data_IF_281730586696
#
_entry.id   IF_281730586696
#
_cell.length_a   1.000
_cell.length_b   1.000
_cell.length_c   1.000
_cell.angle_alpha   90.00
_cell.angle_beta   90.00
_cell.angle_gamma   90.00
#
_symmetry.space_group_name_H-M   'P 1'
#
loop_
_entity.id
_entity.type
_entity.pdbx_description
1 polymer ?
#
# COMPACT_ATOMS: atom_id res chain seq x y z
N UNK A 1 35.13 -14.74 6.16
CA UNK A 1 33.93 -15.43 5.67
C UNK A 1 33.09 -14.13 6.50
N UNK A 2 33.33 -13.68 7.56
CA UNK A 2 32.07 -13.23 8.68
C UNK A 2 32.09 -11.35 7.70
N UNK A 3 33.47 -10.80 7.52
CA UNK A 3 33.73 -9.55 6.91
C UNK A 3 32.82 -8.71 5.98
N UNK A 4 33.02 -10.02 5.03
CA UNK A 4 32.07 -9.98 3.94
C UNK A 4 30.77 -9.62 3.61
N UNK A 5 30.02 -10.45 4.77
CA UNK A 5 28.85 -10.33 5.60
C UNK A 5 28.44 -9.44 6.26
N UNK A 6 29.09 -8.64 6.75
CA UNK A 6 28.81 -7.13 7.56
C UNK A 6 28.78 -5.94 6.66
N UNK A 7 29.88 -6.12 5.95
CA UNK A 7 29.85 -5.14 4.85
C UNK A 7 28.43 -4.53 4.09
N UNK A 8 27.76 -6.24 3.63
CA UNK A 8 26.82 -6.09 2.57
C UNK A 8 25.44 -6.19 3.54
N UNK A 9 25.19 -6.35 4.83
CA UNK A 9 23.93 -5.70 5.63
C UNK A 9 24.16 -3.93 5.71
N UNK A 10 25.33 -3.38 6.04
CA UNK A 10 25.56 -2.13 6.23
C UNK A 10 24.93 -1.27 4.63
N UNK A 11 25.96 -2.10 3.92
CA UNK A 11 25.20 -1.28 2.14
C UNK A 11 23.60 -0.95 2.11
N UNK A 12 23.03 -2.75 2.60
CA UNK A 12 21.37 -3.02 2.74
C UNK A 12 20.72 -1.94 3.87
N UNK A 13 21.29 -1.72 4.67
CA UNK A 13 20.57 -0.69 5.38
C UNK A 13 20.84 0.57 5.26
N UNK A 14 22.03 0.98 4.62
CA UNK A 14 22.20 2.76 4.26
C UNK A 14 21.22 2.67 2.99
N UNK A 15 20.18 1.68 2.51
CA UNK A 15 19.68 1.71 1.57
C UNK A 15 18.20 2.00 1.81
N UNK A 16 17.69 0.95 2.49
CA UNK A 16 17.16 0.56 3.23
C UNK A 16 16.05 1.71 4.41
N UNK A 17 16.97 2.00 5.53
CA UNK A 17 16.38 3.07 6.22
C UNK A 17 16.38 4.12 5.81
N UNK A 18 16.67 5.02 4.94
CA UNK A 18 15.74 6.19 4.43
C UNK A 18 14.79 6.10 3.38
N UNK A 19 14.83 4.80 2.78
CA UNK A 19 13.09 4.55 2.23
C UNK A 19 12.62 4.36 2.94
N UNK A 20 12.85 3.58 4.15
CA UNK A 20 11.82 3.26 5.36
C UNK A 20 11.15 4.94 5.74
N UNK A 21 12.42 5.73 6.19
CA UNK A 21 11.95 6.99 7.05
C UNK A 21 11.24 7.96 5.96
N UNK A 22 11.14 7.81 4.92
CA UNK A 22 11.07 8.94 3.83
C UNK A 22 8.87 8.63 3.10
N UNK A 23 9.04 6.81 3.68
CA UNK A 23 7.63 6.60 3.30
C UNK A 23 6.39 6.90 4.63
N UNK A 24 5.47 6.84 3.90
CA UNK A 24 4.24 7.54 4.84
C UNK A 24 3.48 6.07 5.81
N UNK A 25 3.55 6.50 6.86
CA UNK A 25 3.18 5.03 7.87
C UNK A 25 1.46 5.14 7.98
N UNK A 26 1.20 4.24 7.99
CA UNK A 26 -0.38 4.23 8.70
C UNK A 26 -0.95 4.45 10.37
N UNK A 27 0.78 4.28 10.64
CA UNK A 27 0.15 4.27 12.73
C UNK A 27 0.95 6.31 12.58
N UNK A 28 1.35 6.63 12.02
CA UNK A 28 1.77 7.72 11.93
C UNK A 28 0.66 8.99 10.92
N UNK A 29 -1.08 8.21 10.63
CA UNK A 29 -1.94 8.58 9.90
C UNK A 29 -1.49 9.53 8.83
N UNK A 30 -0.51 8.68 8.00
CA UNK A 30 0.22 9.31 6.79
C UNK A 30 1.03 9.90 6.26
N UNK A 31 1.95 10.84 8.06
CA UNK A 31 3.19 10.94 7.70
C UNK A 31 4.20 10.13 8.08
N UNK A 32 5.33 10.33 6.91
CA UNK A 32 6.15 9.49 7.15
C UNK A 32 7.18 9.75 8.59
N UNK A 33 8.19 8.87 8.96
CA UNK A 33 8.88 8.84 10.64
C UNK A 33 9.89 10.15 10.44
N UNK A 34 10.01 10.95 9.11
CA UNK A 34 11.14 11.45 8.72
C UNK A 34 10.54 12.74 8.82
N UNK A 35 9.17 13.08 8.81
CA UNK A 35 8.10 14.18 8.39
C UNK A 35 8.03 13.99 10.26
N UNK A 36 7.61 13.41 10.56
CA UNK A 36 7.07 13.95 12.42
C UNK A 36 8.83 13.60 13.59
N UNK A 37 9.75 13.17 13.14
CA UNK A 37 11.23 13.78 13.72
C UNK A 37 11.01 15.38 13.11
N UNK A 38 10.67 15.57 12.31
CA UNK A 38 10.51 16.96 11.65
C UNK A 38 9.71 17.91 12.19
N UNK A 39 8.82 17.66 12.85
CA UNK A 39 8.39 18.15 13.77
C UNK A 39 6.49 18.53 13.55
N UNK A 40 6.36 17.26 12.33
CA UNK A 40 4.76 17.07 12.06
C UNK A 40 4.11 16.22 13.49
N UNK A 41 3.36 16.67 13.93
CA UNK A 41 2.24 15.68 14.89
C UNK A 41 1.38 15.24 13.94
N UNK A 42 0.99 14.04 13.83
CA UNK A 42 0.01 13.25 13.23
C UNK A 42 -1.19 13.54 14.01
N UNK A 43 -1.95 13.45 13.04
CA UNK A 43 -3.31 13.70 13.53
C UNK A 43 -4.30 12.27 12.94
N UNK A 44 -5.09 11.47 14.16
CA UNK A 44 -6.09 10.46 13.28
C UNK A 44 -7.08 11.35 12.84
N UNK A 45 -7.72 12.30 12.49
CA UNK A 45 -8.94 13.28 11.94
C UNK A 45 -8.28 13.46 10.82
N UNK A 46 -7.34 13.88 10.75
CA UNK A 46 -6.82 14.72 9.43
C UNK A 46 -7.55 13.95 7.55
N UNK A 47 -8.09 12.86 7.85
CA UNK A 47 -8.43 12.44 6.73
C UNK A 47 -9.85 11.87 6.57
N UNK A 48 -10.56 12.31 7.96
CA UNK A 48 -11.74 11.37 8.15
C UNK A 48 -13.11 11.99 6.62
N UNK A 49 -12.81 13.15 6.59
CA UNK A 49 -13.84 13.52 5.33
C UNK A 49 -13.23 13.20 3.98
N UNK A 50 -12.26 12.83 3.71
CA UNK A 50 -11.89 12.53 2.08
C UNK A 50 -12.21 11.11 2.65
N UNK A 51 -11.70 10.09 3.79
CA UNK A 51 -12.10 8.66 3.70
C UNK A 51 -13.83 8.74 3.48
N UNK A 52 -14.68 9.22 4.39
CA UNK A 52 -16.08 9.13 4.17
C UNK A 52 -16.67 9.65 2.23
N UNK A 53 -16.19 10.75 1.97
CA UNK A 53 -16.24 10.92 0.57
C UNK A 53 -15.60 9.69 -0.58
N UNK A 54 -14.64 9.03 0.19
CA UNK A 54 -14.24 8.31 -0.95
C UNK A 54 -14.86 7.10 -0.69
N UNK A 55 -15.45 6.53 0.57
CA UNK A 55 -16.32 5.75 0.99
C UNK A 55 -17.80 5.31 0.14
N UNK A 56 -18.15 6.91 0.03
CA UNK A 56 -19.47 7.05 -0.57
C UNK A 56 -19.73 6.91 -1.93
N UNK A 57 -18.31 7.46 -2.52
CA UNK A 57 -18.22 7.64 -4.28
C UNK A 57 -18.00 5.36 -4.89
N UNK A 58 -17.32 4.83 -3.73
CA UNK A 58 -16.83 3.81 -4.45
C UNK A 58 -17.87 3.30 -4.94
N UNK A 59 -19.50 2.69 -4.33
CA UNK A 59 -20.59 2.31 -4.50
C UNK A 59 -21.28 2.21 -5.96
N UNK A 60 -21.07 3.53 -7.33
CA UNK A 60 -21.03 3.95 -8.04
C UNK A 60 -19.41 3.52 -8.99
N UNK A 61 -18.12 3.90 -8.37
CA UNK A 61 -17.45 3.92 -8.72
C UNK A 61 -16.96 2.20 -9.42
N UNK A 62 -17.31 0.82 -8.67
CA UNK A 62 -17.14 -0.14 -8.56
C UNK A 62 -18.49 -0.71 -9.48
N UNK A 63 -19.41 0.10 -9.64
CA UNK A 63 -20.51 -0.44 -10.37
C UNK A 63 -20.01 -0.08 -12.21
N UNK A 64 -19.26 0.57 -11.94
CA UNK A 64 -18.84 1.20 -13.58
C UNK A 64 -17.94 0.70 -14.01
N UNK A 65 -16.82 -0.30 -13.55
CA UNK A 65 -15.70 -0.95 -13.57
C UNK A 65 -17.06 -2.37 -13.91
N UNK A 66 -17.36 -2.42 -15.03
CA UNK A 66 -17.66 -3.41 -15.44
C UNK A 66 -16.52 -5.04 -15.29
N UNK A 67 -16.73 -5.34 -14.00
CA UNK A 67 -15.90 -6.63 -14.23
C UNK A 67 -15.75 -7.34 -15.33
N UNK A 68 -15.02 -7.44 -16.02
CA UNK A 68 -15.11 -8.44 -16.97
C UNK A 68 -15.80 -9.38 -16.68
N UNK A 69 -16.94 -10.41 -17.45
CA UNK A 69 -17.45 -11.57 -16.65
C UNK A 69 -16.40 -12.35 -16.62
N UNK A 70 -16.19 -12.61 -15.17
CA UNK A 70 -14.81 -14.15 -14.98
C UNK A 70 -15.16 -15.05 -15.67
N UNK A 71 -14.61 -15.62 -16.94
CA UNK A 71 -15.03 -15.88 -18.04
C UNK A 71 -15.84 -16.95 -17.70
N UNK A 72 -17.06 -17.06 -18.63
CA UNK A 72 -18.02 -17.66 -18.76
C UNK A 72 -17.48 -19.31 -19.12
N UNK A 73 -17.97 -20.14 -18.08
CA UNK A 73 -17.81 -21.54 -17.68
C UNK A 73 -18.13 -22.07 -19.16
N UNK A 74 -19.11 -21.43 -20.14
CA UNK A 74 -19.31 -22.26 -20.98
C UNK A 74 -18.05 -22.50 -22.16
N UNK A 75 -17.29 -22.24 -21.75
CA UNK A 75 -15.43 -22.60 -22.52
C UNK A 75 -14.72 -23.72 -21.72
N UNK A 76 -15.89 -24.18 -20.54
CA UNK A 76 -15.18 -25.56 -20.16
C UNK A 76 -15.64 -26.25 -21.58
N UNK A 77 -15.25 -26.63 -22.03
CA UNK A 77 -15.81 -28.29 -22.64
C UNK A 77 -15.84 -29.49 -21.97
N UNK A 78 -17.53 -29.75 -22.23
CA UNK A 78 -17.38 -30.76 -20.93
C UNK A 78 -16.66 -32.11 -21.93
N UNK A 79 -16.35 -32.56 -21.26
CA UNK A 79 -15.54 -34.02 -21.82
C UNK A 79 -16.32 -35.02 -21.45
N UNK A 80 -16.89 -35.27 -23.30
CA UNK A 80 -18.16 -35.89 -23.50
C UNK A 80 -17.56 -37.62 -22.81
N UNK A 81 -18.33 -38.45 -21.86
CA UNK A 81 -18.28 -39.81 -21.85
C UNK A 81 -18.17 -41.36 -22.44
#
# INVERSE_FOLDING_TARGET
MWFIRWLQIIDTLKIAVPKYNSRPSGVLFGFSPQQVLNGKIPDKHRFIEQIKKAAAMRPNINKQDLCDPCSDTASISKKKK
#
